data_IF_432689133217
#
_entry.id   IF_432689133217
#
_cell.length_a   1.000
_cell.length_b   1.000
_cell.length_c   1.000
_cell.angle_alpha   90.00
_cell.angle_beta   90.00
_cell.angle_gamma   90.00
#
_symmetry.space_group_name_H-M   'P 1'
#
loop_
_entity.id
_entity.type
_entity.pdbx_description
1 polymer ?
#
# COMPACT_ATOMS: atom_id res chain seq x y z
N UNK A 1 -9.64 12.61 26.12
CA UNK A 1 -8.92 11.17 26.15
C UNK A 1 -8.11 11.95 25.07
N UNK A 2 -6.68 11.72 25.05
CA UNK A 2 -6.36 11.53 23.65
C UNK A 2 -6.41 10.36 22.82
N UNK A 3 -6.68 10.30 21.42
CA UNK A 3 -7.01 9.22 20.42
C UNK A 3 -6.15 8.27 20.98
N UNK A 4 -6.34 6.85 20.22
CA UNK A 4 -5.62 5.84 19.98
C UNK A 4 -4.83 6.30 18.90
N UNK A 5 -2.96 5.97 19.45
CA UNK A 5 -2.13 6.27 17.97
C UNK A 5 -1.98 4.47 17.84
N UNK A 6 -1.44 5.25 16.53
CA UNK A 6 -1.36 4.32 15.59
C UNK A 6 -0.05 2.96 15.71
N UNK A 7 0.84 3.82 16.73
CA UNK A 7 2.38 2.63 16.58
C UNK A 7 2.20 2.13 17.61
N UNK A 8 1.37 1.89 18.34
CA UNK A 8 1.06 1.08 19.56
C UNK A 8 -0.15 0.29 19.38
N UNK A 9 -0.53 0.39 18.50
CA UNK A 9 -1.68 -1.28 17.99
C UNK A 9 -0.76 -1.91 16.75
N UNK A 10 0.56 -1.40 15.95
CA UNK A 10 1.47 -2.22 15.22
C UNK A 10 1.88 -3.38 16.30
N UNK A 11 2.18 -3.14 17.40
CA UNK A 11 2.69 -4.02 18.79
C UNK A 11 2.05 -4.63 19.25
N UNK A 12 0.49 -4.74 18.47
CA UNK A 12 -0.40 -6.02 19.25
C UNK A 12 -0.51 -6.87 18.26
N UNK A 13 -1.35 -7.46 18.86
CA UNK A 13 -2.07 -9.01 18.55
C UNK A 13 -3.21 -8.80 17.78
N UNK A 14 -3.39 -9.75 16.30
CA UNK A 14 -4.66 -9.86 15.83
C UNK A 14 -5.81 -9.66 17.00
N UNK A 15 -5.65 -10.86 17.79
CA UNK A 15 -7.06 -10.78 18.80
C UNK A 15 -7.30 -9.47 19.44
N UNK A 16 -6.24 -8.90 20.30
CA UNK A 16 -5.93 -7.58 20.73
C UNK A 16 -6.46 -6.55 19.86
N UNK A 17 -6.15 -6.33 18.72
CA UNK A 17 -6.97 -5.29 17.89
C UNK A 17 -8.49 -5.68 17.88
N UNK A 18 -8.91 -7.04 17.65
CA UNK A 18 -10.31 -7.48 17.35
C UNK A 18 -11.39 -7.15 18.40
N UNK A 19 -10.40 -7.47 19.73
CA UNK A 19 -11.22 -6.73 21.09
C UNK A 19 -11.69 -5.53 21.20
N UNK A 20 -10.44 -4.75 20.86
CA UNK A 20 -10.21 -3.52 21.38
C UNK A 20 -11.24 -2.51 20.31
N UNK A 21 -11.02 -3.29 18.84
CA UNK A 21 -12.27 -2.89 17.78
C UNK A 21 -13.67 -3.05 18.18
N UNK A 22 -14.21 -4.05 19.15
CA UNK A 22 -15.59 -4.56 19.47
C UNK A 22 -16.00 -3.44 20.52
N UNK A 23 -15.05 -3.25 21.62
CA UNK A 23 -15.16 -2.25 22.69
C UNK A 23 -15.25 -0.95 22.30
N UNK A 24 -14.71 -0.40 21.15
CA UNK A 24 -14.97 0.84 20.76
C UNK A 24 -15.92 1.18 19.94
N UNK A 25 -16.77 -0.24 19.31
CA UNK A 25 -18.28 -0.18 19.02
C UNK A 25 -18.95 -0.06 19.36
N UNK A 26 -19.00 -0.69 20.76
CA UNK A 26 -20.10 -0.66 21.84
C UNK A 26 -19.73 0.68 22.79
N UNK A 27 -19.13 1.20 22.83
CA UNK A 27 -18.76 2.40 23.37
C UNK A 27 -19.63 3.60 22.33
N UNK A 28 -18.92 3.54 21.01
CA UNK A 28 -19.89 4.70 20.26
C UNK A 28 -21.23 4.36 20.32
N UNK A 29 -21.67 3.24 20.19
CA UNK A 29 -23.20 2.83 20.26
C UNK A 29 -23.84 3.81 21.63
N UNK A 30 -23.16 3.25 22.72
CA UNK A 30 -23.44 3.81 24.20
C UNK A 30 -23.62 5.59 23.84
N UNK A 31 -22.79 6.40 23.20
CA UNK A 31 -22.46 7.61 22.91
C UNK A 31 -23.50 8.49 22.33
N UNK A 32 -23.87 7.48 21.39
CA UNK A 32 -25.25 7.68 20.20
C UNK A 32 -26.35 7.74 20.62
N UNK A 33 -26.68 6.69 22.09
CA UNK A 33 -27.67 6.71 22.69
C UNK A 33 -27.89 8.17 23.37
N UNK A 34 -26.96 8.38 24.53
CA UNK A 34 -26.61 9.54 25.47
C UNK A 34 -27.17 10.67 24.34
N UNK A 35 -26.64 10.55 23.05
CA UNK A 35 -26.42 11.96 22.01
C UNK A 35 -28.18 12.46 22.02
N UNK A 36 -28.90 11.24 22.17
CA UNK A 36 -30.75 11.47 21.87
C UNK A 36 -30.72 12.53 23.28
N UNK A 37 -30.32 12.23 24.31
CA UNK A 37 -30.38 13.15 25.59
C UNK A 37 -29.57 14.21 25.73
N UNK A 38 -28.14 14.38 25.30
CA UNK A 38 -27.26 15.71 25.14
C UNK A 38 -26.81 16.06 23.86
N UNK A 39 -27.21 17.42 23.53
CA UNK A 39 -26.90 17.62 22.32
C UNK A 39 -25.89 18.05 21.71
N UNK A 40 -24.70 18.12 22.81
CA UNK A 40 -23.02 18.60 22.34
C UNK A 40 -22.69 17.24 23.01
N UNK A 41 -21.95 16.02 22.21
CA UNK A 41 -20.81 15.04 22.46
C UNK A 41 -19.51 15.36 21.37
N UNK A 42 -18.43 16.42 21.90
CA UNK A 42 -17.41 15.70 20.68
C UNK A 42 -16.44 14.39 20.91
N UNK A 43 -16.81 13.72 21.82
CA UNK A 43 -15.86 12.18 22.08
C UNK A 43 -16.49 11.40 20.77
N UNK A 44 -17.56 11.46 20.50
CA UNK A 44 -17.66 10.73 19.27
C UNK A 44 -17.24 10.87 17.79
N UNK A 45 -16.81 11.74 17.78
CA UNK A 45 -15.26 12.47 16.73
C UNK A 45 -14.41 11.43 16.72
N UNK A 46 -13.81 11.34 17.88
CA UNK A 46 -12.48 10.98 18.67
C UNK A 46 -12.76 9.45 18.01
N UNK A 47 -13.64 8.78 18.99
CA UNK A 47 -13.91 7.15 18.92
C UNK A 47 -14.05 6.50 17.54
N UNK A 48 -14.58 7.01 16.37
CA UNK A 48 -14.71 7.33 15.02
C UNK A 48 -13.71 7.13 14.55
N UNK A 49 -12.98 8.06 14.94
CA UNK A 49 -11.01 7.96 14.37
C UNK A 49 -10.24 6.81 14.91
N UNK A 50 -10.40 6.56 16.37
CA UNK A 50 -9.98 5.70 17.14
C UNK A 50 -10.59 4.12 16.01
N UNK A 51 -11.55 4.10 15.88
CA UNK A 51 -12.07 2.89 14.99
C UNK A 51 -11.74 2.72 13.74
N UNK A 52 -11.57 3.63 12.66
CA UNK A 52 -10.64 4.10 11.79
C UNK A 52 -9.19 3.65 11.64
N UNK A 53 -8.40 4.17 12.62
CA UNK A 53 -7.40 3.82 13.08
C UNK A 53 -6.89 2.11 13.37
N UNK A 54 -7.99 1.62 13.77
CA UNK A 54 -7.52 0.10 14.60
C UNK A 54 -7.89 -0.73 13.19
N UNK A 55 -9.24 -0.45 12.60
CA UNK A 55 -9.27 -0.93 11.47
C UNK A 55 -8.14 -0.82 10.09
N UNK A 56 -7.81 0.19 10.17
CA UNK A 56 -6.52 0.41 9.21
C UNK A 56 -5.27 -0.37 9.88
N UNK A 57 -4.43 -0.38 10.83
CA UNK A 57 -3.81 -1.62 11.18
C UNK A 57 -4.20 -2.64 10.93
N UNK A 58 -5.13 -3.07 11.00
CA UNK A 58 -5.92 -4.78 10.99
C UNK A 58 -5.53 -4.86 9.62
N UNK A 59 -5.99 -4.23 8.47
CA UNK A 59 -5.93 -4.55 7.46
C UNK A 59 -4.45 -4.47 6.87
N UNK A 60 -3.62 -3.19 7.24
CA UNK A 60 -2.14 -3.62 7.08
C UNK A 60 -1.81 -4.74 7.29
N UNK A 61 -1.55 -5.22 8.33
CA UNK A 61 -1.05 -6.19 8.70
C UNK A 61 -1.64 -7.51 7.98
N UNK A 62 -3.03 -7.54 7.59
CA UNK A 62 -3.33 -8.52 6.93
C UNK A 62 -2.53 -8.34 5.60
N UNK A 63 -2.55 -7.42 5.21
CA UNK A 63 -1.94 -7.32 3.44
C UNK A 63 -1.11 -7.15 3.58
N UNK A 64 -0.05 -7.06 4.33
CA UNK A 64 1.29 -7.52 4.68
C UNK A 64 1.59 -8.79 4.63
N UNK A 65 1.13 -9.74 5.66
CA UNK A 65 0.62 -11.22 6.01
C UNK A 65 0.28 -12.08 3.88
N UNK A 66 -0.45 -11.10 3.52
CA UNK A 66 -0.57 -11.37 2.02
C UNK A 66 0.72 -11.05 1.08
N UNK A 67 1.13 -9.97 1.25
CA UNK A 67 2.11 -9.56 0.51
C UNK A 67 3.85 -10.73 0.83
N UNK A 68 3.77 -11.08 1.81
CA UNK A 68 4.98 -12.11 2.01
C UNK A 68 4.28 -13.55 1.67
N UNK A 69 3.34 -14.09 1.79
CA UNK A 69 3.03 -15.29 1.20
C UNK A 69 3.24 -15.37 -0.35
N UNK A 70 2.99 -14.12 -1.25
CA UNK A 70 3.26 -13.99 -2.81
C UNK A 70 4.45 -13.46 -3.24
N UNK A 71 5.14 -13.17 -2.27
CA UNK A 71 6.89 -12.74 -2.26
C UNK A 71 7.29 -13.69 -3.48
N UNK A 72 7.69 -13.20 -4.25
CA UNK A 72 8.64 -13.89 -5.62
C UNK A 72 7.67 -14.98 -6.71
N UNK A 73 6.41 -15.13 -6.14
CA UNK A 73 5.72 -15.70 -6.87
C UNK A 73 5.18 -15.21 -8.03
N UNK A 74 5.26 -15.76 -9.51
CA UNK A 74 4.90 -15.01 -11.05
C UNK A 74 3.36 -14.52 -10.76
N UNK A 75 2.67 -15.47 -10.25
CA UNK A 75 1.83 -15.05 -10.30
C UNK A 75 0.97 -14.48 -9.01
N UNK A 76 0.36 -12.93 -8.81
CA UNK A 76 0.06 -12.54 -8.02
C UNK A 76 -1.56 -12.22 -8.06
N UNK A 77 -2.25 -11.93 -6.68
CA UNK A 77 -3.37 -11.27 -6.90
C UNK A 77 -3.84 -9.80 -7.43
N UNK A 78 -4.73 -9.46 -7.89
CA UNK A 78 -5.07 -8.39 -8.45
C UNK A 78 -4.82 -7.28 -7.72
N UNK A 79 -4.82 -7.00 -7.04
CA UNK A 79 -4.81 -6.63 -5.70
C UNK A 79 -3.76 -5.52 -4.67
N UNK A 80 -2.72 -7.04 -4.84
CA UNK A 80 -1.10 -6.93 -4.70
C UNK A 80 -0.61 -6.22 -6.10
N UNK A 81 -1.06 -6.46 -6.82
CA UNK A 81 -0.24 -5.93 -8.34
C UNK A 81 0.12 -4.02 -8.74
N UNK A 82 0.92 -3.95 -8.80
CA UNK A 82 1.22 -2.07 -9.28
C UNK A 82 0.13 -1.55 -10.12
N UNK A 83 -0.77 -0.65 -9.13
CA UNK A 83 -1.57 0.16 -10.13
C UNK A 83 -0.48 1.05 -11.11
N UNK A 84 -0.80 0.69 -12.58
CA UNK A 84 0.12 1.45 -13.41
C UNK A 84 -1.27 1.50 -14.27
N UNK A 85 -1.23 2.39 -15.50
CA UNK A 85 -1.95 2.59 -16.72
C UNK A 85 -2.06 1.42 -17.48
N UNK A 86 -3.13 1.14 -18.70
CA UNK A 86 -3.37 -0.21 -18.82
C UNK A 86 -2.19 -0.38 -20.15
N UNK A 87 -2.15 1.02 -20.92
CA UNK A 87 -0.46 0.73 -21.75
C UNK A 87 0.90 0.35 -20.96
N UNK A 88 1.22 0.94 -20.03
CA UNK A 88 2.21 0.62 -19.38
C UNK A 88 2.61 -0.83 -18.59
N UNK A 89 0.61 -1.83 -18.71
CA UNK A 89 1.14 -2.84 -18.13
C UNK A 89 1.16 -3.93 -19.20
N UNK A 90 0.86 -3.14 -20.96
CA UNK A 90 1.08 -4.27 -22.18
C UNK A 90 2.18 -4.05 -22.83
N UNK A 91 3.03 -3.07 -22.33
CA UNK A 91 4.21 -1.98 -22.94
C UNK A 91 5.36 -3.48 -22.72
N UNK A 92 6.12 -3.67 -23.43
CA UNK A 92 7.26 -4.40 -23.51
C UNK A 92 8.29 -4.19 -22.15
N UNK A 93 9.09 -5.20 -21.49
CA UNK A 93 9.65 -4.67 -20.73
C UNK A 93 11.53 -4.07 -21.22
N UNK A 94 12.05 -3.31 -20.36
CA UNK A 94 13.21 -3.21 -20.50
C UNK A 94 13.92 -3.81 -21.27
N UNK A 95 14.35 -5.19 -20.95
CA UNK A 95 15.14 -6.35 -21.20
C UNK A 95 14.83 -6.23 -22.63
N UNK A 96 13.46 -6.46 -22.65
CA UNK A 96 12.64 -7.08 -24.56
C UNK A 96 12.79 -6.07 -25.32
N UNK A 97 12.99 -4.96 -24.94
CA UNK A 97 12.62 -2.96 -25.46
C UNK A 97 14.46 -3.09 -26.02
N UNK A 98 15.14 -3.54 -25.01
CA UNK A 98 17.00 -3.29 -25.27
C UNK A 98 17.33 -4.36 -26.00
N UNK A 99 16.45 -5.69 -26.76
CA UNK A 99 17.26 -6.69 -27.10
C UNK A 99 17.82 -6.32 -28.48
N UNK A 100 19.05 -6.35 -28.71
CA UNK A 100 19.65 -6.29 -30.00
C UNK A 100 20.32 -7.75 -30.76
N UNK A 101 20.02 -7.69 -32.24
CA UNK A 101 20.23 -9.34 -33.05
C UNK A 101 21.73 -8.84 -32.63
N UNK A 102 22.18 -10.21 -33.12
CA UNK A 102 23.38 -10.53 -32.72
C UNK A 102 24.26 -9.55 -33.96
N UNK A 103 23.93 -9.86 -34.93
CA UNK A 103 24.00 -8.52 -36.16
C UNK A 103 24.55 -6.88 -36.31
N UNK A 104 23.37 -7.20 -35.57
CA UNK A 104 23.60 -5.20 -35.05
C UNK A 104 24.65 -5.21 -33.50
N UNK A 105 24.65 -6.05 -32.36
CA UNK A 105 25.53 -6.09 -31.66
C UNK A 105 26.95 -5.93 -32.20
N UNK A 106 27.72 -6.98 -33.02
CA UNK A 106 28.84 -7.20 -33.91
C UNK A 106 28.76 -5.59 -34.25
N UNK A 107 28.13 -5.16 -35.41
CA UNK A 107 28.24 -3.78 -35.89
C UNK A 107 28.70 -2.43 -35.13
N UNK A 108 27.73 -2.77 -33.51
CA UNK A 108 27.88 -1.58 -33.19
C UNK A 108 29.33 -1.85 -31.91
N UNK A 109 29.90 -2.81 -31.72
CA UNK A 109 31.18 -3.19 -31.01
C UNK A 109 32.28 -2.38 -32.40
N UNK A 110 31.82 -2.92 -33.66
CA UNK A 110 33.30 -2.39 -34.72
C UNK A 110 32.88 -1.13 -34.83
N UNK A 111 31.79 -0.51 -35.29
CA UNK A 111 31.58 0.77 -35.34
C UNK A 111 31.27 1.46 -34.17
N UNK A 112 31.41 1.70 -33.33
CA UNK A 112 30.62 2.62 -31.93
C UNK A 112 30.54 4.00 -32.60
N UNK A 113 29.32 4.78 -32.17
CA UNK A 113 29.47 6.23 -32.63
C UNK A 113 30.33 7.16 -31.58
N UNK A 114 31.32 7.73 -32.48
CA UNK A 114 32.23 8.13 -32.24
C UNK A 114 32.11 9.92 -31.82
N UNK A 115 33.19 10.69 -30.67
CA UNK A 115 32.18 11.89 -30.77
C UNK A 115 33.69 12.98 -31.31
N UNK A 116 33.59 13.38 -32.51
CA UNK A 116 35.06 14.12 -32.97
C UNK A 116 34.13 15.40 -33.51
N UNK A 117 35.41 16.41 -33.96
CA UNK A 117 34.98 17.05 -34.21
C UNK A 117 35.81 17.49 -35.19
N UNK A 118 35.61 18.85 -36.31
CA UNK A 118 36.45 19.16 -37.63
C UNK A 118 36.59 20.71 -37.40
N UNK A 119 38.03 20.76 -37.54
CA UNK A 119 38.76 21.66 -37.28
C UNK A 119 38.36 23.06 -39.04
N UNK A 120 37.76 24.12 -38.48
CA UNK A 120 38.22 24.96 -39.34
C UNK A 120 39.33 25.27 -40.02
#
# INVERSE_FOLDING_TARGET
>A
MAGVKAYELRTKSKEQLASQLVDLKKELAELKVQKLSRPSLPKIKTVRKSIACVLTVINEQQREAVRQLYKGKKYQPKDLRAKKTRALRRALTKFEASQVTEKQRKKQIAFPQRKYAIKA
#
